data_IF_435261068309
#
_entry.id   IF_435261068309
#
_cell.length_a   1.000
_cell.length_b   1.000
_cell.length_c   1.000
_cell.angle_alpha   90.00
_cell.angle_beta   90.00
_cell.angle_gamma   90.00
#
_symmetry.space_group_name_H-M   'P 1'
#
loop_
_entity.id
_entity.type
_entity.pdbx_description
1 polymer ?
#
# COMPACT_ATOMS: atom_id res chain seq x y z
N UNK A 1 -3.13 13.87 15.83
CA UNK A 1 -3.64 13.44 14.99
C UNK A 1 -2.78 11.77 14.25
N UNK A 2 -3.71 11.14 14.37
CA UNK A 2 -3.53 9.90 13.72
C UNK A 2 -3.42 9.54 12.49
N UNK A 3 -1.68 8.92 12.48
CA UNK A 3 -1.54 8.63 10.61
C UNK A 3 -2.42 7.52 9.98
N UNK A 4 -3.35 8.10 8.69
CA UNK A 4 -4.25 6.62 8.01
C UNK A 4 -3.60 6.20 7.19
N UNK A 5 -3.28 4.79 7.14
CA UNK A 5 -2.49 3.72 5.97
C UNK A 5 -3.64 2.97 5.19
N UNK A 6 -3.70 2.87 4.06
CA UNK A 6 -4.58 2.24 3.30
C UNK A 6 -3.75 0.75 3.17
N UNK A 7 -4.41 -0.49 2.80
CA UNK A 7 -3.14 -1.56 2.83
C UNK A 7 -4.26 -2.01 1.51
N UNK A 8 -3.78 -2.72 0.73
CA UNK A 8 -3.70 -3.75 -0.35
C UNK A 8 -3.22 -4.69 -0.15
N UNK A 9 -3.60 -5.28 0.58
CA UNK A 9 -2.96 -6.75 0.86
C UNK A 9 -3.77 -7.82 1.09
N UNK A 10 -3.75 -9.05 0.75
CA UNK A 10 -4.52 -10.63 0.82
C UNK A 10 -4.21 -11.09 1.47
N UNK A 11 -2.91 -11.26 2.11
CA UNK A 11 -2.97 -12.54 3.26
C UNK A 11 -3.09 -12.33 4.22
N UNK A 12 -3.58 -12.85 4.91
CA UNK A 12 -4.47 -12.74 6.30
C UNK A 12 -3.63 -12.84 7.32
N UNK A 13 -2.24 -13.59 7.32
CA UNK A 13 -1.21 -13.71 8.46
C UNK A 13 -0.65 -12.31 8.35
N UNK A 14 -0.52 -11.83 7.27
CA UNK A 14 0.30 -10.37 7.02
C UNK A 14 -0.70 -9.31 7.28
N UNK A 15 -1.90 -9.19 7.17
CA UNK A 15 -2.86 -8.36 7.76
C UNK A 15 -2.84 -8.37 8.94
N UNK A 16 -2.63 -9.49 9.57
CA UNK A 16 -2.80 -9.82 10.99
C UNK A 16 -1.79 -8.95 11.65
N UNK A 17 -0.31 -9.09 10.67
CA UNK A 17 1.02 -8.47 11.31
C UNK A 17 0.66 -7.02 11.30
N UNK A 18 0.02 -6.49 10.47
CA UNK A 18 0.22 -4.81 9.90
C UNK A 18 -0.36 -4.14 10.93
N UNK A 19 -1.64 -4.92 10.99
CA UNK A 19 -3.04 -4.68 12.10
C UNK A 19 -2.65 -4.76 13.57
N UNK A 20 -1.59 -5.84 13.88
CA UNK A 20 -1.06 -5.65 15.16
C UNK A 20 -0.24 -4.38 15.43
N UNK A 21 0.61 -4.01 14.48
CA UNK A 21 1.94 -3.20 14.20
C UNK A 21 0.92 -1.47 14.41
N UNK A 22 0.17 -1.63 13.68
CA UNK A 22 -0.32 -0.36 13.51
C UNK A 22 -1.31 -0.19 14.99
N UNK A 23 -1.96 -1.08 15.54
CA UNK A 23 -2.55 -0.63 16.86
C UNK A 23 -1.70 -0.37 17.97
N UNK A 24 -0.41 -1.28 17.97
CA UNK A 24 0.53 -0.82 19.20
C UNK A 24 1.35 1.03 18.94
N UNK A 25 1.00 0.97 17.30
CA UNK A 25 1.75 2.28 16.89
C UNK A 25 0.84 4.18 16.80
N UNK A 26 -0.66 3.13 17.26
CA UNK A 26 -1.87 4.30 17.22
C UNK A 26 -2.06 5.01 15.60
N UNK A 27 -1.70 3.94 14.66
CA UNK A 27 -1.86 4.07 13.02
C UNK A 27 -3.41 3.25 12.81
N UNK A 28 -3.91 4.50 12.22
CA UNK A 28 -5.36 3.64 11.48
C UNK A 28 -4.92 2.90 10.04
N UNK A 29 -5.35 1.83 10.19
CA UNK A 29 -5.12 0.83 8.65
C UNK A 29 -6.23 0.45 7.88
N UNK A 30 -6.91 0.41 7.18
CA UNK A 30 -8.37 0.13 6.51
C UNK A 30 -7.38 -1.11 4.93
N UNK A 31 -8.19 -1.81 5.21
CA UNK A 31 -7.93 -2.74 4.24
C UNK A 31 -9.38 -3.11 3.06
N UNK A 32 -8.95 -2.68 2.01
CA UNK A 32 -10.18 -2.17 1.25
C UNK A 32 -10.01 -3.76 0.20
N UNK A 33 -11.09 -4.46 -0.13
CA UNK A 33 -10.95 -5.82 -0.95
C UNK A 33 -10.92 -5.16 -2.71
N UNK A 34 -11.16 -4.01 -3.03
CA UNK A 34 -11.14 -3.87 -4.67
C UNK A 34 -10.90 -2.75 -4.84
N UNK A 35 -10.50 -1.89 -6.07
CA UNK A 35 -9.87 -0.53 -6.40
C UNK A 35 -10.68 -0.01 -6.02
N UNK A 36 -12.26 0.21 -6.55
CA UNK A 36 -13.50 0.98 -6.03
C UNK A 36 -13.76 1.38 -5.10
N UNK A 37 -13.20 0.50 -4.18
CA UNK A 37 -13.37 0.39 -2.27
C UNK A 37 -12.34 1.12 -1.88
N UNK A 38 -11.07 0.99 -2.57
CA UNK A 38 -9.82 1.79 -1.83
C UNK A 38 -9.90 3.30 -2.71
N UNK A 39 -10.09 3.12 -3.99
CA UNK A 39 -10.25 4.83 -4.34
C UNK A 39 -11.44 5.57 -3.74
N UNK A 40 -12.24 4.78 -3.41
CA UNK A 40 -13.44 5.39 -2.24
C UNK A 40 -13.06 6.37 -1.03
N UNK A 41 -11.87 5.37 -0.59
CA UNK A 41 -11.53 4.74 0.97
C UNK A 41 -10.56 6.45 0.93
N UNK A 42 -9.66 6.65 0.17
CA UNK A 42 -8.48 7.33 -0.21
C UNK A 42 -9.18 8.45 -0.19
N UNK A 43 -10.55 9.06 -1.28
CA UNK A 43 -11.23 9.95 -1.05
C UNK A 43 -11.74 10.54 0.09
N UNK A 44 -12.26 9.96 1.00
CA UNK A 44 -12.66 10.26 2.33
C UNK A 44 -11.39 10.08 3.37
N UNK A 45 -10.51 9.47 3.18
CA UNK A 45 -10.04 9.15 4.80
C UNK A 45 -8.69 10.36 4.27
N UNK A 46 -8.13 10.47 3.19
CA UNK A 46 -7.08 11.20 2.38
C UNK A 46 -5.50 10.60 3.62
N UNK A 47 -5.61 9.36 2.97
CA UNK A 47 -4.09 8.66 3.91
C UNK A 47 -3.09 9.36 3.61
N UNK A 48 -2.21 8.98 4.66
CA UNK A 48 -0.96 9.42 4.17
C UNK A 48 0.24 8.49 3.87
N UNK A 49 -0.05 7.44 3.64
CA UNK A 49 0.58 6.43 2.67
C UNK A 49 -0.61 5.04 2.18
N UNK A 50 -0.23 4.51 1.06
CA UNK A 50 -0.86 3.26 0.22
C UNK A 50 0.10 2.27 0.17
N UNK A 51 -0.19 1.20 1.13
CA UNK A 51 1.00 -0.08 1.25
C UNK A 51 -0.03 -1.25 0.06
N UNK A 52 1.11 -1.38 -1.08
CA UNK A 52 0.58 -2.44 -1.98
C UNK A 52 0.77 -3.29 -2.12
N UNK A 53 0.95 -5.04 -1.69
CA UNK A 53 1.27 -6.18 -2.08
C UNK A 53 1.09 -6.40 -3.95
N UNK A 54 2.62 -6.43 -4.37
CA UNK A 54 2.23 -6.15 -5.82
C UNK A 54 2.08 -7.76 -6.47
N UNK A 55 1.92 -8.59 -5.58
CA UNK A 55 1.66 -10.07 -6.29
C UNK A 55 -0.31 -9.81 -5.75
N UNK A 56 -0.91 -8.92 -5.26
CA UNK A 56 -2.23 -8.97 -4.92
C UNK A 56 -3.11 -9.60 -6.37
N UNK A 57 -4.33 -10.23 -5.38
CA UNK A 57 -4.93 -11.06 -7.15
C UNK A 57 -6.43 -9.92 -7.06
N UNK A 58 -6.89 -9.44 -5.25
CA UNK A 58 -8.09 -8.60 -5.51
C UNK A 58 -7.43 -7.80 -6.27
N UNK A 59 -6.70 -6.76 -6.24
CA UNK A 59 -6.45 -5.08 -6.38
C UNK A 59 -5.35 -5.35 -6.94
N UNK A 60 -5.56 -5.07 -8.98
CA UNK A 60 -4.78 -4.75 -9.86
C UNK A 60 -3.67 -3.50 -9.28
N UNK A 61 -2.26 -4.38 -9.15
CA UNK A 61 -1.12 -3.17 -8.41
C UNK A 61 -1.16 -2.08 -9.92
N UNK A 62 -0.81 -2.30 -10.99
CA UNK A 62 -0.77 -1.34 -11.61
C UNK A 62 -1.65 -0.45 -12.15
N UNK A 63 -2.79 -0.84 -12.55
CA UNK A 63 -4.27 -0.36 -12.62
C UNK A 63 -4.69 0.36 -11.30
N UNK A 64 -4.41 0.02 -10.49
CA UNK A 64 -4.63 0.87 -9.08
C UNK A 64 -3.54 1.94 -9.07
N UNK A 65 -2.57 1.74 -9.27
CA UNK A 65 -1.41 3.22 -9.56
C UNK A 65 -2.00 3.56 -10.69
N UNK A 66 -2.40 3.57 -11.99
CA UNK A 66 -2.67 4.13 -12.91
C UNK A 66 -3.99 5.24 -12.34
N UNK A 67 -4.79 4.92 -11.76
CA UNK A 67 -5.95 5.31 -10.85
C UNK A 67 -6.01 6.27 -10.15
N UNK A 68 -5.05 5.96 -9.22
CA UNK A 68 -4.35 7.37 -8.34
C UNK A 68 -3.27 8.19 -8.95
N UNK A 69 -2.24 8.07 -9.82
CA UNK A 69 -2.11 9.26 -10.80
C UNK A 69 -2.91 9.95 -11.39
N UNK A 70 -3.68 9.25 -11.82
CA UNK A 70 -4.64 10.38 -12.88
C UNK A 70 -5.60 10.99 -12.43
N UNK A 71 -5.49 11.03 -10.88
CA UNK A 71 -6.75 11.57 -9.81
C UNK A 71 -5.87 12.64 -9.48
N UNK A 72 -6.41 13.63 -9.57
CA UNK A 72 -5.35 15.34 -8.83
C UNK A 72 -5.40 15.09 -7.72
N UNK A 73 -6.57 14.60 -7.00
CA UNK A 73 -7.06 14.33 -5.23
C UNK A 73 -5.85 13.78 -4.74
N UNK A 74 -5.76 12.61 -5.58
CA UNK A 74 -4.83 11.16 -5.16
C UNK A 74 -3.39 11.32 -5.34
N UNK A 75 -3.13 11.56 -6.61
CA UNK A 75 -1.61 11.52 -7.17
C UNK A 75 -0.40 11.94 -6.57
N UNK A 76 -0.58 12.55 -5.27
CA UNK A 76 0.61 13.13 -4.25
C UNK A 76 0.64 11.94 -3.00
N UNK A 77 -0.43 11.19 -2.80
CA UNK A 77 -0.26 10.35 -1.70
C UNK A 77 1.06 8.99 -2.08
N UNK A 78 1.18 9.07 -0.95
CA UNK A 78 2.84 8.17 -1.38
C UNK A 78 2.34 6.70 -1.21
N UNK A 79 2.94 6.16 -2.35
CA UNK A 79 3.06 4.79 -2.97
C UNK A 79 3.81 3.97 -2.72
N UNK A 80 3.63 2.95 -1.87
CA UNK A 80 4.50 1.74 -1.37
C UNK A 80 4.46 0.40 -2.42
N UNK A 81 5.08 -0.10 -3.41
CA UNK A 81 4.61 -1.52 -2.99
C UNK A 81 6.17 -2.84 -3.00
N UNK A 82 4.84 -4.23 -2.72
CA UNK A 82 6.35 -5.18 -1.82
C UNK A 82 5.94 -6.23 -2.59
N UNK A 83 7.23 -7.04 -2.53
CA UNK A 83 7.21 -8.01 -3.71
C UNK A 83 7.78 -9.21 -2.70
N UNK A 84 7.01 -10.32 -3.26
CA UNK A 84 7.38 -11.51 -2.24
C UNK A 84 8.64 -12.63 -2.95
N UNK A 85 8.73 -12.23 -4.68
CA UNK A 85 9.77 -12.79 -5.45
C UNK A 85 10.29 -11.98 -6.31
N UNK A 86 11.78 -12.01 -6.34
CA UNK A 86 12.31 -10.93 -7.15
C UNK A 86 12.10 -11.27 -8.85
N UNK A 87 11.34 -9.96 -8.79
CA UNK A 87 11.32 -10.16 -10.54
C UNK A 87 11.29 -8.78 -10.67
N UNK A 88 12.32 -8.57 -11.28
CA UNK A 88 12.87 -7.21 -12.45
C UNK A 88 12.18 -6.73 -12.97
N UNK A 89 11.47 -7.25 -13.55
CA UNK A 89 10.14 -6.65 -14.19
C UNK A 89 9.35 -6.32 -14.25
N UNK A 90 8.48 -6.78 -12.61
CA UNK A 90 7.90 -6.44 -11.53
C UNK A 90 7.97 -5.20 -10.99
N UNK A 91 9.37 -4.99 -11.00
CA UNK A 91 10.20 -3.77 -10.07
C UNK A 91 9.84 -2.37 -11.17
N UNK A 92 10.10 -3.00 -12.22
CA UNK A 92 10.40 -1.65 -13.43
C UNK A 92 9.08 -1.35 -13.41
N UNK A 93 7.84 -2.08 -13.16
CA UNK A 93 6.49 -1.29 -14.55
C UNK A 93 5.67 -0.71 -12.52
N UNK A 94 5.62 -1.53 -11.10
CA UNK A 94 5.25 -0.79 -10.23
C UNK A 94 6.37 0.70 -10.49
N UNK A 95 8.01 0.85 -10.95
CA UNK A 95 8.13 2.13 -10.77
C UNK A 95 7.35 2.96 -11.63
N UNK A 96 7.81 2.46 -13.23
CA UNK A 96 6.75 3.51 -13.93
C UNK A 96 5.18 2.99 -13.81
N UNK A 97 4.62 2.70 -13.46
CA UNK A 97 3.02 3.10 -13.24
C UNK A 97 3.24 4.21 -12.04
N UNK A 98 4.09 4.59 -11.21
CA UNK A 98 3.80 5.62 -10.06
C UNK A 98 4.33 5.38 -8.78
N UNK A 99 4.59 4.17 -8.77
CA UNK A 99 5.24 3.73 -7.27
C UNK A 99 6.63 4.37 -6.60
N UNK A 100 6.12 4.88 -5.21
CA UNK A 100 7.45 5.76 -4.80
C UNK A 100 8.38 5.41 -4.21
N UNK A 101 8.27 3.87 -3.61
CA UNK A 101 8.53 2.88 -3.15
C UNK A 101 8.43 1.72 -3.12
N UNK A 102 9.48 0.70 -3.79
CA UNK A 102 9.33 -1.12 -4.24
C UNK A 102 10.30 -1.47 -3.57
N UNK A 103 9.92 -2.49 -2.65
CA UNK A 103 11.09 -3.38 -2.06
C UNK A 103 10.34 -4.50 -1.69
N UNK A 104 11.90 -5.42 -1.29
CA UNK A 104 10.91 -7.36 -1.10
C UNK A 104 9.94 -7.17 0.19
N UNK A 105 9.42 -7.99 0.55
CA UNK A 105 8.58 -8.65 1.93
C UNK A 105 9.23 -8.33 2.54
N UNK A 106 10.16 -9.09 2.83
CA UNK A 106 11.90 -9.04 4.13
C UNK A 106 11.49 -7.83 4.43
N UNK A 107 11.64 -6.67 3.71
CA UNK A 107 12.23 -5.41 4.14
C UNK A 107 11.15 -4.96 4.32
N UNK A 108 10.30 -4.67 4.34
CA UNK A 108 8.83 -4.56 4.00
C UNK A 108 8.69 -4.52 5.53
N UNK A 109 8.71 -6.00 5.86
CA UNK A 109 8.45 -6.43 7.41
C UNK A 109 9.46 -5.90 8.18
N UNK A 110 10.82 -6.32 8.15
CA UNK A 110 11.47 -5.49 8.88
C UNK A 110 11.41 -4.10 9.33
N UNK A 111 11.23 -3.47 8.40
CA UNK A 111 11.17 -2.00 9.12
C UNK A 111 9.55 -1.46 9.38
N UNK A 112 8.36 -2.38 9.33
CA UNK A 112 7.12 -2.30 9.50
C UNK A 112 6.86 -1.04 10.23
N UNK A 113 7.34 -0.83 11.56
CA UNK A 113 6.93 -0.32 12.53
C UNK A 113 7.30 1.22 12.09
N UNK A 114 8.64 1.25 11.33
CA UNK A 114 8.89 2.57 11.22
C UNK A 114 8.15 3.26 9.86
N UNK A 115 7.91 2.01 9.15
CA UNK A 115 7.49 2.74 7.56
C UNK A 115 6.12 3.03 7.81
N UNK A 116 5.31 2.59 9.06
CA UNK A 116 3.73 2.87 9.64
C UNK A 116 3.62 3.94 10.18
N UNK A 117 4.83 4.28 11.15
CA UNK A 117 4.71 5.46 12.29
C UNK A 117 5.41 6.57 11.06
N UNK A 118 6.01 6.84 9.97
CA UNK A 118 6.33 7.39 9.08
C UNK A 118 7.56 7.88 9.32
#
# INVERSE_FOLDING_TARGET
>A
MSRTIIAAVDDMFFISKIRAAAEHLGVNVNFPRNVETLIASAHESKPDLIVVDLHSQRIDPMFLAGKLKADSQLQGIELLGFFSHVQTELMQEAKQAGYDRVMPRSAFSKDLAQILAG
#
